data_IF_976884946579
#
_entry.id   IF_976884946579
#
_cell.length_a   1.000
_cell.length_b   1.000
_cell.length_c   1.000
_cell.angle_alpha   90.00
_cell.angle_beta   90.00
_cell.angle_gamma   90.00
#
_symmetry.space_group_name_H-M   'P 1'
#
loop_
_entity.id
_entity.type
_entity.pdbx_description
1 polymer ?
#
# COMPACT_ATOMS: atom_id res chain seq x y z
N UNK A 1 18.92 -18.07 26.31
CA UNK A 1 20.36 -17.69 25.60
C UNK A 1 19.86 -16.91 24.29
N UNK A 2 18.68 -16.66 23.53
CA UNK A 2 17.95 -16.52 22.69
C UNK A 2 18.08 -14.73 22.90
N UNK A 3 18.16 -14.03 24.31
CA UNK A 3 18.48 -13.00 24.59
C UNK A 3 19.72 -12.02 23.90
N UNK A 4 20.44 -12.98 23.43
CA UNK A 4 21.82 -12.49 22.92
C UNK A 4 22.27 -12.19 21.22
N UNK A 5 21.42 -13.06 20.57
CA UNK A 5 21.36 -12.83 19.44
C UNK A 5 20.71 -11.99 18.45
N UNK A 6 19.49 -11.38 19.45
CA UNK A 6 19.13 -9.71 18.63
C UNK A 6 19.98 -8.86 19.07
N UNK A 7 20.76 -8.81 20.03
CA UNK A 7 22.22 -8.06 20.05
C UNK A 7 23.00 -7.85 18.91
N UNK A 8 23.21 -9.07 18.32
CA UNK A 8 24.16 -9.08 17.50
C UNK A 8 23.95 -8.67 15.85
N UNK A 9 22.71 -9.03 15.75
CA UNK A 9 22.08 -8.56 14.07
C UNK A 9 21.68 -7.24 14.17
N UNK A 10 21.71 -6.16 15.48
CA UNK A 10 21.61 -4.83 15.17
C UNK A 10 22.97 -4.38 15.17
N UNK A 11 24.22 -4.98 16.02
CA UNK A 11 25.46 -4.34 15.79
C UNK A 11 26.16 -4.54 14.63
N UNK A 12 25.96 -4.96 13.64
CA UNK A 12 26.65 -5.18 12.26
C UNK A 12 25.92 -4.19 11.21
N UNK A 13 25.16 -3.69 11.53
CA UNK A 13 24.73 -2.60 10.21
C UNK A 13 25.24 -1.08 10.59
N UNK A 14 25.63 -0.96 11.71
CA UNK A 14 26.22 0.73 12.13
C UNK A 14 27.87 0.98 11.80
N UNK A 15 28.42 0.02 11.22
CA UNK A 15 29.58 0.44 10.85
C UNK A 15 29.89 0.32 9.21
N UNK A 16 29.01 1.09 8.22
CA UNK A 16 29.41 1.60 7.18
C UNK A 16 29.50 3.21 7.31
N UNK A 17 30.74 3.47 7.67
CA UNK A 17 31.44 4.58 7.67
C UNK A 17 30.66 5.86 6.41
N UNK A 18 30.16 6.52 7.42
CA UNK A 18 30.71 8.11 6.63
C UNK A 18 31.70 8.45 6.71
N UNK A 19 32.73 7.86 5.48
CA UNK A 19 33.44 8.57 4.98
C UNK A 19 33.26 10.23 4.17
N UNK A 20 33.43 11.54 4.89
CA UNK A 20 33.68 12.75 3.99
C UNK A 20 34.72 12.56 2.73
N UNK A 21 34.71 11.82 2.08
CA UNK A 21 35.78 11.64 0.71
C UNK A 21 35.43 13.30 0.81
N UNK A 22 37.01 14.54 1.17
CA UNK A 22 36.82 15.34 0.45
C UNK A 22 36.86 15.27 -0.99
N UNK A 23 36.13 16.45 -1.62
CA UNK A 23 35.88 16.28 -3.35
C UNK A 23 37.45 15.69 -4.07
N UNK A 24 37.91 14.75 -4.46
CA UNK A 24 38.13 14.43 -5.47
C UNK A 24 38.09 14.90 -6.65
N UNK A 25 38.74 15.41 -7.47
CA UNK A 25 38.69 15.27 -8.41
C UNK A 25 38.07 14.14 -9.19
N UNK A 26 37.01 14.42 -9.79
CA UNK A 26 36.15 13.65 -10.33
C UNK A 26 36.48 12.87 -11.91
N UNK A 27 37.21 13.63 -12.49
CA UNK A 27 38.38 13.63 -13.83
C UNK A 27 39.74 13.66 -13.69
N UNK A 28 40.35 12.55 -14.12
CA UNK A 28 41.71 12.39 -13.66
C UNK A 28 42.79 13.07 -14.74
N UNK A 29 42.09 13.38 -15.93
CA UNK A 29 42.63 13.56 -17.08
C UNK A 29 42.17 15.16 -17.71
N UNK A 30 41.74 15.91 -17.00
CA UNK A 30 40.84 17.45 -17.52
C UNK A 30 41.82 18.47 -16.91
N UNK A 31 42.03 19.73 -16.82
CA UNK A 31 43.14 20.62 -16.61
C UNK A 31 42.26 21.25 -15.45
N UNK A 32 41.96 21.54 -14.33
CA UNK A 32 41.24 21.71 -12.95
C UNK A 32 40.73 23.16 -13.35
N UNK A 33 41.50 23.87 -14.13
CA UNK A 33 41.43 25.63 -14.05
C UNK A 33 40.52 25.71 -15.04
N UNK A 34 39.99 24.53 -15.87
CA UNK A 34 39.23 25.60 -16.85
C UNK A 34 37.63 25.32 -16.70
N UNK A 35 36.97 26.15 -17.31
CA UNK A 35 35.87 26.49 -17.36
C UNK A 35 34.82 25.59 -17.61
N UNK A 36 35.36 24.37 -18.79
CA UNK A 36 34.74 23.31 -18.95
C UNK A 36 34.81 21.65 -18.12
N UNK A 37 36.21 21.87 -17.50
CA UNK A 37 36.09 21.18 -16.46
C UNK A 37 35.31 21.59 -14.93
N UNK A 38 35.16 22.72 -14.74
CA UNK A 38 34.22 23.49 -13.14
C UNK A 38 32.53 22.52 -14.03
N UNK A 39 32.31 22.88 -15.35
CA UNK A 39 30.78 22.52 -15.93
C UNK A 39 30.53 21.29 -16.02
N UNK A 40 31.71 20.40 -15.98
CA UNK A 40 31.44 19.14 -16.17
C UNK A 40 31.96 18.44 -14.63
N UNK A 41 32.78 18.99 -14.23
CA UNK A 41 32.72 18.50 -12.44
C UNK A 41 31.45 18.61 -11.65
N UNK A 42 30.54 20.04 -11.48
CA UNK A 42 29.64 20.41 -10.88
C UNK A 42 28.05 19.44 -11.45
N UNK A 43 28.16 18.89 -12.95
CA UNK A 43 27.39 18.27 -13.59
C UNK A 43 27.56 16.65 -12.74
N UNK A 44 28.56 16.45 -13.24
CA UNK A 44 28.97 15.19 -12.70
C UNK A 44 29.23 14.90 -11.05
N UNK A 45 29.22 15.79 -10.06
CA UNK A 45 29.01 16.08 -8.76
C UNK A 45 27.21 16.20 -8.13
N UNK A 46 26.63 16.06 -9.37
CA UNK A 46 25.46 16.33 -8.85
C UNK A 46 24.67 14.89 -9.44
N UNK A 47 25.45 13.91 -9.91
CA UNK A 47 25.20 13.01 -10.65
C UNK A 47 24.54 12.83 -11.95
N UNK A 48 24.22 14.10 -13.00
CA UNK A 48 23.90 14.53 -13.99
C UNK A 48 24.74 13.76 -15.23
N UNK A 49 26.12 13.33 -14.96
CA UNK A 49 26.70 13.12 -16.10
C UNK A 49 27.53 11.87 -15.44
N UNK A 50 28.41 11.08 -16.03
CA UNK A 50 29.67 9.97 -15.72
C UNK A 50 30.92 10.66 -16.96
N UNK A 51 31.89 10.00 -16.37
CA UNK A 51 33.20 10.35 -16.90
C UNK A 51 33.34 9.14 -17.97
N UNK A 52 34.11 8.94 -18.69
CA UNK A 52 34.24 7.52 -19.35
C UNK A 52 35.06 6.62 -18.65
N UNK A 53 34.12 5.67 -18.45
CA UNK A 53 35.34 4.54 -17.73
C UNK A 53 34.75 5.00 -16.17
N UNK A 54 33.54 6.23 -16.15
CA UNK A 54 33.43 6.45 -14.56
C UNK A 54 34.17 7.48 -14.50
N UNK A 55 35.42 7.44 -14.67
CA UNK A 55 36.40 8.22 -13.61
C UNK A 55 37.38 9.25 -14.30
N UNK A 56 37.52 9.04 -16.04
CA UNK A 56 37.72 10.06 -16.79
C UNK A 56 37.25 11.00 -17.80
N UNK A 57 37.48 12.28 -17.80
CA UNK A 57 36.72 13.10 -18.57
C UNK A 57 37.40 13.31 -20.17
N UNK A 58 38.58 12.47 -20.51
CA UNK A 58 39.37 12.64 -21.82
C UNK A 58 38.79 14.34 -22.88
N UNK A 59 39.06 15.45 -21.86
CA UNK A 59 38.66 16.23 -22.53
C UNK A 59 39.47 17.23 -23.60
N UNK A 60 41.15 16.42 -23.78
CA UNK A 60 41.72 16.56 -25.49
C UNK A 60 40.99 15.54 -26.47
N UNK A 61 40.18 14.49 -26.28
CA UNK A 61 39.65 13.87 -27.44
C UNK A 61 38.59 14.28 -27.97
N UNK A 62 38.53 14.88 -29.21
CA UNK A 62 37.39 14.96 -30.20
C UNK A 62 36.34 13.81 -29.87
N UNK A 63 35.03 14.20 -29.23
CA UNK A 63 33.42 13.63 -29.08
C UNK A 63 33.35 13.83 -30.32
N UNK A 64 32.44 12.41 -30.77
CA UNK A 64 31.66 12.47 -31.73
C UNK A 64 30.06 13.18 -31.48
N UNK A 65 29.34 13.71 -32.49
CA UNK A 65 28.18 14.39 -32.36
C UNK A 65 27.07 13.28 -31.42
N UNK A 66 27.28 12.05 -32.12
CA UNK A 66 26.51 10.60 -31.30
C UNK A 66 27.07 10.66 -29.73
N UNK A 67 28.44 10.27 -29.12
CA UNK A 67 28.65 10.40 -28.20
C UNK A 67 28.23 11.89 -27.43
N UNK A 68 28.10 13.02 -27.87
CA UNK A 68 28.24 14.35 -27.38
C UNK A 68 25.95 14.00 -27.01
N UNK A 69 25.51 13.30 -27.70
CA UNK A 69 24.17 13.10 -27.68
C UNK A 69 24.05 12.32 -26.65
N UNK A 70 24.40 10.93 -26.77
CA UNK A 70 24.52 10.27 -24.98
C UNK A 70 24.64 10.56 -24.31
N UNK A 71 25.79 11.45 -23.92
CA UNK A 71 26.03 12.26 -22.61
C UNK A 71 24.46 13.12 -22.10
N UNK A 72 24.37 14.51 -23.31
CA UNK A 72 22.89 15.12 -23.11
C UNK A 72 21.95 13.88 -22.82
N UNK A 73 21.30 12.95 -23.28
CA UNK A 73 20.61 11.60 -22.82
C UNK A 73 20.54 11.59 -21.86
N UNK A 74 21.73 11.23 -21.10
CA UNK A 74 22.30 10.32 -19.84
C UNK A 74 21.83 11.80 -18.34
N UNK A 75 22.21 12.69 -19.34
CA UNK A 75 22.27 14.22 -18.00
C UNK A 75 20.39 14.40 -18.30
N UNK A 76 19.16 14.39 -19.38
CA UNK A 76 18.09 14.47 -19.36
C UNK A 76 17.55 13.25 -18.51
N UNK A 77 17.64 12.49 -18.77
CA UNK A 77 17.78 11.66 -17.39
C UNK A 77 17.58 11.14 -15.85
N UNK A 78 18.63 12.30 -15.72
CA UNK A 78 18.60 12.76 -14.67
C UNK A 78 18.47 14.06 -14.09
N UNK A 79 17.47 14.78 -14.77
CA UNK A 79 17.08 16.39 -14.76
C UNK A 79 16.46 16.28 -13.35
N UNK A 80 15.84 15.72 -12.78
CA UNK A 80 15.71 15.76 -11.17
C UNK A 80 16.62 16.23 -10.21
N UNK A 81 17.57 15.92 -10.52
CA UNK A 81 18.86 16.51 -9.60
C UNK A 81 19.56 17.52 -9.94
N UNK A 82 18.82 18.18 -11.27
CA UNK A 82 19.64 19.32 -11.94
C UNK A 82 19.34 20.54 -11.17
N UNK A 83 20.18 21.61 -11.10
CA UNK A 83 19.57 22.83 -10.90
C UNK A 83 18.77 23.53 -11.97
N UNK A 84 18.18 24.52 -11.36
CA UNK A 84 17.13 25.48 -12.63
C UNK A 84 18.01 26.03 -13.56
N UNK A 85 19.53 26.15 -13.51
CA UNK A 85 20.18 26.78 -14.96
C UNK A 85 21.31 25.70 -15.00
N UNK A 86 21.51 24.49 -14.48
CA UNK A 86 22.10 23.25 -15.38
C UNK A 86 20.83 22.54 -16.23
N UNK A 87 19.60 22.62 -16.09
CA UNK A 87 18.24 22.59 -16.54
C UNK A 87 18.37 23.38 -18.10
N UNK A 88 18.37 24.33 -18.31
CA UNK A 88 18.22 25.49 -19.13
C UNK A 88 19.53 25.30 -19.61
N UNK A 89 21.25 24.47 -19.20
CA UNK A 89 22.30 23.99 -20.17
C UNK A 89 21.85 22.80 -21.08
N UNK A 90 20.98 21.94 -19.94
CA UNK A 90 20.50 20.50 -20.87
C UNK A 90 19.83 20.91 -21.89
N UNK A 91 18.38 21.70 -21.45
CA UNK A 91 17.77 21.75 -22.58
C UNK A 91 17.92 22.60 -23.78
N UNK A 92 19.05 23.20 -23.75
CA UNK A 92 19.97 23.67 -25.16
C UNK A 92 20.83 22.92 -25.43
N UNK A 93 21.29 22.04 -24.83
CA UNK A 93 22.15 21.13 -25.70
C UNK A 93 20.91 20.15 -26.10
N UNK A 94 19.64 19.73 -25.92
CA UNK A 94 18.98 18.58 -26.42
C UNK A 94 18.71 19.45 -27.62
N UNK A 95 18.31 20.75 -27.57
CA UNK A 95 17.67 21.27 -28.59
C UNK A 95 18.76 21.48 -30.19
N UNK A 96 20.21 21.34 -29.54
CA UNK A 96 21.04 21.28 -30.37
C UNK A 96 21.46 19.84 -31.13
N UNK A 97 21.59 18.96 -29.82
CA UNK A 97 21.58 17.50 -30.82
C UNK A 97 20.02 16.74 -30.91
N UNK A 98 18.98 17.44 -31.10
CA UNK A 98 17.99 17.10 -31.77
C UNK A 98 17.79 15.87 -32.77
N UNK A 99 18.98 15.98 -33.56
CA UNK A 99 18.72 14.79 -34.51
C UNK A 99 19.26 13.46 -33.85
N UNK A 100 20.66 13.56 -33.26
CA UNK A 100 20.88 12.56 -32.63
C UNK A 100 20.04 11.89 -31.37
N UNK A 101 19.86 12.79 -30.91
CA UNK A 101 18.85 12.61 -29.80
C UNK A 101 17.59 11.38 -30.35
N UNK A 102 17.04 11.90 -31.45
CA UNK A 102 16.08 11.39 -31.79
C UNK A 102 16.38 9.95 -32.57
N UNK A 103 17.60 9.84 -33.43
CA UNK A 103 17.99 8.52 -33.49
C UNK A 103 18.37 7.65 -32.31
N UNK A 104 19.04 8.41 -31.38
CA UNK A 104 19.32 7.30 -30.31
C UNK A 104 17.22 7.04 -29.47
N UNK A 105 16.83 8.01 -29.08
CA UNK A 105 15.73 7.79 -28.86
C UNK A 105 14.66 6.55 -29.55
N UNK A 106 15.40 6.37 -31.13
CA UNK A 106 14.30 5.18 -32.28
C UNK A 106 15.22 3.82 -31.23
N UNK A 107 16.28 3.81 -30.91
CA UNK A 107 17.04 2.69 -30.37
C UNK A 107 16.31 2.52 -28.65
N UNK A 108 15.95 3.93 -28.15
CA UNK A 108 15.38 3.50 -26.54
C UNK A 108 14.15 3.46 -26.72
N UNK A 109 13.02 3.77 -27.88
CA UNK A 109 12.13 3.05 -28.26
C UNK A 109 11.87 1.30 -28.45
N UNK A 110 12.82 1.22 -29.75
CA UNK A 110 13.11 -0.21 -29.70
C UNK A 110 13.16 -1.09 -28.24
N UNK A 111 14.21 -0.70 -27.69
CA UNK A 111 14.44 -1.17 -26.33
C UNK A 111 12.94 -1.02 -25.67
N UNK A 112 12.69 -0.14 -25.28
CA UNK A 112 11.09 0.07 -24.54
C UNK A 112 10.24 -0.82 -25.38
N UNK A 113 9.65 -0.87 -26.15
CA UNK A 113 9.25 -2.07 -27.30
C UNK A 113 9.70 -3.28 -27.39
N UNK A 114 10.73 -4.14 -26.69
CA UNK A 114 11.29 -4.93 -26.52
C UNK A 114 11.25 -5.52 -24.67
N UNK A 115 11.17 -4.76 -23.99
CA UNK A 115 11.11 -4.36 -22.48
C UNK A 115 9.72 -4.29 -22.68
N UNK A 116 8.89 -3.91 -23.36
CA UNK A 116 7.29 -3.75 -22.99
C UNK A 116 7.00 -2.66 -22.26
N UNK A 117 5.66 -2.38 -22.35
CA UNK A 117 5.09 -0.56 -22.01
C UNK A 117 5.03 -1.02 -20.49
N UNK A 118 5.29 -2.07 -19.36
CA UNK A 118 5.22 -2.54 -18.55
C UNK A 118 6.05 -1.82 -17.43
N UNK A 119 5.42 -1.51 -16.46
CA UNK A 119 6.25 -0.99 -15.22
C UNK A 119 5.98 -1.98 -13.98
N UNK A 120 7.19 -2.92 -13.68
CA UNK A 120 6.89 -3.73 -12.43
C UNK A 120 6.64 -3.15 -11.15
N UNK A 121 6.36 -3.67 -10.12
CA UNK A 121 6.46 -2.91 -9.09
C UNK A 121 5.94 -4.31 -7.68
N UNK A 122 6.35 -4.25 -6.54
CA UNK A 122 5.73 -5.31 -5.75
C UNK A 122 5.89 -4.65 -4.59
N UNK A 123 5.42 -5.81 -3.30
CA UNK A 123 5.71 -5.29 -2.05
C UNK A 123 5.97 -7.20 -1.20
N UNK A 124 6.32 -6.94 0.04
CA UNK A 124 7.21 -8.24 0.59
C UNK A 124 6.71 -7.20 2.30
N UNK A 125 5.65 -8.25 2.35
CA UNK A 125 5.44 -8.34 3.92
C UNK A 125 6.23 -9.32 4.86
N UNK A 126 6.69 -9.42 6.01
CA UNK A 126 6.88 -10.35 7.14
C UNK A 126 6.37 -9.88 8.21
N UNK A 127 5.63 -11.03 9.13
CA UNK A 127 5.16 -10.32 9.44
C UNK A 127 4.67 -11.07 11.17
N UNK A 128 4.96 -10.43 11.93
CA UNK A 128 4.60 -11.44 13.73
C UNK A 128 3.63 -11.42 14.22
N UNK A 129 2.80 -12.12 14.79
CA UNK A 129 1.49 -11.91 15.32
C UNK A 129 1.75 -12.61 16.75
N UNK A 130 1.09 -12.30 17.49
CA UNK A 130 1.06 -12.74 18.91
C UNK A 130 -0.37 -11.91 19.79
N UNK A 131 -1.26 -13.38 20.07
CA UNK A 131 -2.40 -13.62 20.98
C UNK A 131 -2.57 -14.19 21.88
N UNK A 132 -2.55 -14.01 22.75
CA UNK A 132 -3.13 -14.64 24.22
C UNK A 132 -4.30 -15.63 23.93
N UNK A 133 -3.81 -16.94 24.69
CA UNK A 133 -5.34 -17.48 23.97
C UNK A 133 -6.39 -17.79 25.11
N UNK A 134 -6.58 -17.17 26.03
CA UNK A 134 -7.18 -17.80 27.25
C UNK A 134 -8.75 -16.83 26.64
N UNK A 135 -9.53 -16.06 25.91
CA UNK A 135 -10.80 -16.17 25.45
C UNK A 135 -10.70 -17.11 23.50
N UNK A 136 -10.30 -17.44 23.61
CA UNK A 136 -10.05 -18.18 22.32
C UNK A 136 -10.14 -19.26 22.27
N UNK A 137 -11.81 -20.26 21.94
CA UNK A 137 -12.10 -21.56 21.87
C UNK A 137 -11.09 -22.81 22.96
N UNK A 138 -11.49 -23.05 24.16
CA UNK A 138 -10.77 -24.35 24.48
C UNK A 138 -9.57 -25.00 24.07
N UNK A 139 -8.37 -24.82 24.49
CA UNK A 139 -7.52 -25.54 24.62
C UNK A 139 -6.23 -25.21 23.26
N UNK A 140 -6.03 -24.30 23.21
CA UNK A 140 -5.13 -23.64 22.15
C UNK A 140 -4.02 -23.19 23.66
N UNK A 141 -3.05 -23.34 23.75
CA UNK A 141 -1.96 -22.61 24.60
C UNK A 141 -1.43 -21.22 23.56
N UNK A 142 -0.84 -20.15 24.04
CA UNK A 142 -0.39 -18.86 23.35
C UNK A 142 -0.01 -19.01 21.77
N UNK A 143 -0.77 -18.74 21.25
CA UNK A 143 -0.81 -18.18 19.71
C UNK A 143 -0.18 -17.41 19.24
N UNK A 144 1.36 -17.96 18.96
CA UNK A 144 2.35 -16.94 17.89
C UNK A 144 2.87 -17.28 16.66
N UNK A 145 2.62 -16.23 15.62
CA UNK A 145 2.80 -16.87 14.54
C UNK A 145 3.88 -15.66 13.62
N UNK A 146 4.26 -16.30 12.56
CA UNK A 146 5.16 -16.03 11.69
C UNK A 146 4.81 -15.77 10.58
N UNK A 147 4.07 -15.24 9.80
CA UNK A 147 3.79 -15.29 8.19
C UNK A 147 5.01 -13.98 7.25
N UNK A 148 4.50 -14.49 5.90
CA UNK A 148 5.14 -13.76 4.92
C UNK A 148 4.35 -13.75 3.42
N UNK A 149 4.54 -12.57 2.99
CA UNK A 149 3.65 -12.48 1.41
C UNK A 149 4.50 -11.54 0.90
N UNK A 150 4.16 -12.10 -0.45
CA UNK A 150 5.00 -11.16 -1.76
C UNK A 150 3.53 -11.00 -2.65
N UNK A 151 3.85 -10.03 -3.32
CA UNK A 151 3.25 -9.71 -4.49
C UNK A 151 3.78 -8.87 -5.62
N UNK A 152 4.09 -9.15 -6.56
CA UNK A 152 4.47 -8.68 -7.87
C UNK A 152 3.46 -7.98 -8.97
N UNK A 153 3.60 -6.91 -9.53
CA UNK A 153 2.35 -6.21 -10.37
C UNK A 153 3.16 -5.71 -11.38
N UNK A 154 2.65 -5.79 -12.51
CA UNK A 154 2.81 -4.91 -13.82
C UNK A 154 1.50 -4.54 -14.12
N UNK A 155 1.92 -3.12 -14.50
CA UNK A 155 1.21 -2.22 -15.05
C UNK A 155 1.73 -1.65 -16.44
N UNK A 156 1.04 -1.82 -17.49
CA UNK A 156 0.79 -1.44 -18.90
C UNK A 156 0.43 -0.26 -19.60
N UNK A 157 1.06 0.87 -19.74
CA UNK A 157 0.01 2.09 -20.17
C UNK A 157 -0.21 1.60 -21.78
N UNK A 158 -1.78 1.25 -21.59
CA UNK A 158 -1.94 1.12 -23.26
C UNK A 158 -1.97 1.98 -24.20
N UNK A 159 -2.37 3.34 -23.80
CA UNK A 159 -2.45 4.53 -23.95
C UNK A 159 -2.79 6.12 -22.79
N UNK A 160 -2.43 7.18 -23.29
CA UNK A 160 -2.26 8.13 -22.48
C UNK A 160 -3.62 7.78 -21.13
N UNK A 161 -4.88 7.16 -21.86
CA UNK A 161 -5.87 7.09 -21.12
C UNK A 161 -6.36 5.82 -20.24
N UNK A 162 -5.79 4.84 -20.98
CA UNK A 162 -6.03 3.34 -20.61
C UNK A 162 -4.94 3.23 -20.22
N UNK A 163 -4.95 1.89 -18.55
CA UNK A 163 -3.92 1.54 -18.30
C UNK A 163 -4.66 -0.34 -17.72
N UNK A 164 -3.42 -1.03 -18.44
CA UNK A 164 -3.82 -2.31 -17.73
C UNK A 164 -3.04 -2.32 -16.29
N UNK A 165 -3.37 -3.12 -15.28
CA UNK A 165 -3.02 -3.76 -14.23
C UNK A 165 -2.83 -5.16 -14.09
N UNK A 166 -2.13 -6.11 -14.09
CA UNK A 166 -1.98 -7.80 -13.67
C UNK A 166 -1.14 -7.56 -12.08
N UNK A 167 -1.95 -8.18 -11.08
CA UNK A 167 -0.91 -8.63 -9.80
C UNK A 167 -1.24 -10.17 -9.43
N UNK A 168 -0.31 -10.40 -8.84
CA UNK A 168 0.03 -11.72 -8.53
C UNK A 168 0.50 -11.88 -7.45
N UNK A 169 0.15 -12.58 -6.09
CA UNK A 169 0.51 -12.67 -4.85
C UNK A 169 0.48 -13.56 -4.46
N UNK A 170 1.41 -14.46 -3.77
CA UNK A 170 1.49 -15.43 -2.82
C UNK A 170 0.95 -15.37 -2.27
N UNK A 171 -0.04 -16.54 -1.55
CA UNK A 171 -0.57 -16.59 -0.30
C UNK A 171 0.26 -16.16 0.86
N UNK A 172 -0.27 -16.25 2.00
CA UNK A 172 0.14 -16.18 3.39
C UNK A 172 0.71 -17.06 3.85
N UNK A 173 2.51 -17.32 3.57
CA UNK A 173 3.40 -18.51 4.10
C UNK A 173 3.50 -18.62 5.52
N UNK A 174 3.40 -19.44 6.01
CA UNK A 174 3.93 -19.82 7.67
C UNK A 174 5.27 -20.07 7.39
N UNK A 175 5.83 -19.51 8.54
CA UNK A 175 7.44 -20.16 9.43
C UNK A 175 7.07 -20.79 10.09
N UNK A 176 6.04 -20.99 10.75
CA UNK A 176 5.65 -21.81 12.44
C UNK A 176 5.52 -22.99 11.92
N UNK A 177 5.64 -24.06 12.40
CA UNK A 177 5.27 -25.58 12.64
C UNK A 177 3.92 -25.45 13.00
N UNK A 178 3.71 -25.05 13.78
CA UNK A 178 2.33 -25.24 14.73
C UNK A 178 1.65 -23.69 14.72
N UNK A 179 1.81 -23.36 13.79
CA UNK A 179 0.83 -21.69 14.44
C UNK A 179 -0.69 -21.72 13.73
N UNK A 180 -1.19 -20.75 13.77
CA UNK A 180 -2.59 -20.73 13.21
C UNK A 180 -2.97 -20.29 11.77
N UNK A 181 -1.62 -20.38 11.11
CA UNK A 181 -1.66 -20.23 9.30
C UNK A 181 -0.47 -21.88 9.31
N UNK A 182 -1.20 -22.61 9.96
CA UNK A 182 -0.78 -24.20 8.95
C UNK A 182 -1.46 -24.83 7.73
N UNK A 183 -0.33 -25.28 7.03
CA UNK A 183 -0.43 -25.22 5.66
C UNK A 183 -0.29 -24.31 4.43
N UNK A 184 0.72 -23.14 4.76
CA UNK A 184 1.19 -22.57 3.18
C UNK A 184 0.64 -23.51 2.24
N UNK A 185 -0.25 -22.61 1.31
CA UNK A 185 -0.27 -23.97 -0.05
C UNK A 185 1.09 -22.64 -0.69
N UNK A 186 1.82 -23.85 -1.47
CA UNK A 186 2.84 -23.05 -2.53
C UNK A 186 2.06 -22.40 -3.63
N UNK A 187 0.73 -21.90 -3.54
CA UNK A 187 -0.20 -21.34 -4.51
C UNK A 187 -0.04 -19.58 -4.58
N UNK A 188 -0.29 -19.57 -5.61
CA UNK A 188 -0.19 -18.24 -6.30
C UNK A 188 -1.90 -17.65 -6.58
N UNK A 189 -1.77 -16.10 -6.17
CA UNK A 189 -3.29 -16.13 -6.78
C UNK A 189 -3.21 -14.63 -7.75
N UNK A 190 -4.02 -14.25 -8.67
CA UNK A 190 -4.01 -13.09 -9.54
C UNK A 190 -5.33 -12.24 -8.58
N UNK A 191 -4.13 -11.32 -7.69
CA UNK A 191 -5.13 -10.18 -6.83
C UNK A 191 -5.45 -9.03 -7.48
N UNK A 192 -5.27 -8.69 -8.66
CA UNK A 192 -5.01 -7.73 -8.88
C UNK A 192 -5.27 -7.93 -10.65
N UNK A 193 -6.58 -8.03 -11.57
CA UNK A 193 -6.68 -8.19 -13.17
C UNK A 193 -8.14 -6.95 -13.84
N UNK A 194 -7.46 -5.57 -14.09
CA UNK A 194 -8.00 -5.14 -14.44
C UNK A 194 -7.76 -3.87 -15.68
N UNK A 195 -8.40 -3.55 -16.10
CA UNK A 195 -8.21 -1.88 -16.74
C UNK A 195 -9.03 -1.04 -16.26
N UNK A 196 -8.21 0.03 -16.06
CA UNK A 196 -8.56 1.46 -15.63
C UNK A 196 -8.20 2.25 -17.14
N UNK A 197 -9.74 3.59 -17.13
CA UNK A 197 -9.58 4.49 -18.37
C UNK A 197 -10.02 5.91 -16.99
N UNK A 198 -8.99 6.83 -17.52
CA UNK A 198 -9.01 8.22 -16.52
C UNK A 198 -8.99 9.06 -17.71
N UNK A 199 -9.77 9.97 -17.70
CA UNK A 199 -9.90 11.05 -18.49
C UNK A 199 -10.44 12.76 -17.93
N UNK A 200 -9.89 13.08 -17.82
CA UNK A 200 -10.09 14.48 -17.25
C UNK A 200 -10.72 14.37 -15.31
N UNK A 201 -11.74 14.37 -15.31
CA UNK A 201 -12.90 14.27 -13.89
C UNK A 201 -13.74 13.08 -14.18
N UNK A 202 -13.19 11.55 -15.08
CA UNK A 202 -14.31 10.76 -15.25
C UNK A 202 -13.17 9.12 -15.19
N UNK A 203 -13.05 8.44 -13.82
CA UNK A 203 -12.49 7.60 -13.97
C UNK A 203 -13.13 5.92 -14.27
N UNK A 204 -12.88 5.24 -14.90
CA UNK A 204 -13.67 3.99 -15.51
C UNK A 204 -12.91 2.75 -14.99
N UNK A 205 -13.24 2.07 -14.09
CA UNK A 205 -12.62 0.90 -13.49
C UNK A 205 -13.07 -0.73 -14.05
N UNK A 206 -12.80 -1.45 -14.37
CA UNK A 206 -13.28 -2.84 -15.00
C UNK A 206 -12.58 -4.16 -14.92
N UNK A 207 -12.95 -4.80 -13.61
CA UNK A 207 -12.08 -6.36 -13.49
C UNK A 207 -11.85 -6.40 -11.98
N UNK A 208 -10.78 -7.36 -11.96
CA UNK A 208 -10.46 -7.30 -10.30
C UNK A 208 -9.63 -6.42 -9.89
N UNK A 209 -9.83 -6.14 -8.53
CA UNK A 209 -9.25 -5.12 -7.53
C UNK A 209 -8.76 -5.76 -6.50
N UNK A 210 -7.12 -5.20 -5.92
CA UNK A 210 -6.68 -5.86 -4.47
C UNK A 210 -7.39 -4.55 -3.13
N UNK A 211 -7.74 -3.24 -4.01
CA UNK A 211 -7.38 -2.48 -2.97
C UNK A 211 -9.24 -1.72 -2.96
N UNK A 212 -9.93 -2.57 -3.07
CA UNK A 212 -11.35 -2.47 -3.19
C UNK A 212 -11.64 -2.28 -1.14
N UNK A 213 -12.87 -1.21 -0.85
CA UNK A 213 -12.94 -0.81 0.26
C UNK A 213 -14.00 -0.56 0.93
N UNK A 214 -14.78 -0.85 1.51
CA UNK A 214 -16.29 -0.23 1.73
C UNK A 214 -16.15 0.93 2.43
N UNK A 215 -16.66 1.74 2.31
CA UNK A 215 -16.78 3.61 2.45
C UNK A 215 -15.68 4.11 1.44
N UNK A 216 -14.85 3.69 0.99
CA UNK A 216 -13.91 3.50 -0.14
C UNK A 216 -12.36 4.51 0.15
N UNK A 217 -11.83 5.31 -0.53
CA UNK A 217 -10.12 4.85 -0.47
C UNK A 217 -10.11 5.33 1.28
N UNK A 218 -10.60 6.68 1.07
CA UNK A 218 -10.00 7.29 2.47
C UNK A 218 -11.03 6.79 3.94
N UNK A 219 -11.74 5.84 3.50
CA UNK A 219 -12.60 5.04 5.09
C UNK A 219 -11.42 4.70 5.45
N UNK A 220 -11.64 4.08 6.56
CA UNK A 220 -10.97 3.03 7.67
C UNK A 220 -11.00 2.04 6.99
N UNK A 221 -12.17 1.44 6.28
CA UNK A 221 -12.67 0.01 5.52
C UNK A 221 -12.44 -1.13 6.43
N UNK A 222 -12.68 -1.09 7.77
CA UNK A 222 -13.18 -2.26 8.52
C UNK A 222 -13.77 -3.52 8.32
N UNK A 223 -15.11 -2.70 8.05
CA UNK A 223 -16.02 -3.57 7.50
C UNK A 223 -15.13 -4.60 6.46
N UNK A 224 -14.89 -4.42 5.16
CA UNK A 224 -13.99 -5.48 4.35
C UNK A 224 -13.05 -4.27 3.88
N UNK A 225 -11.93 -4.70 3.42
CA UNK A 225 -10.97 -4.23 2.07
C UNK A 225 -10.26 -5.60 1.83
N UNK A 226 -10.34 -6.03 0.10
CA UNK A 226 -9.97 -7.13 -0.11
C UNK A 226 -9.99 -6.96 -1.56
N UNK A 227 -9.86 -7.93 -2.35
CA UNK A 227 -10.14 -8.44 -3.86
C UNK A 227 -11.50 -8.11 -4.04
N UNK A 228 -12.13 -7.91 -5.08
CA UNK A 228 -13.62 -7.19 -5.31
C UNK A 228 -13.30 -7.03 -6.89
N UNK A 229 -13.82 -7.93 -7.77
CA UNK A 229 -14.49 -7.90 -9.12
C UNK A 229 -15.72 -7.37 -9.58
N UNK A 230 -15.53 -6.30 -10.30
CA UNK A 230 -16.28 -4.79 -10.53
C UNK A 230 -16.05 -3.99 -12.09
N UNK A 231 -17.45 -3.70 -11.90
CA UNK A 231 -17.28 -2.25 -12.97
C UNK A 231 -17.40 -1.54 -12.05
N UNK A 232 -16.67 0.04 -11.70
CA UNK A 232 -17.07 1.09 -11.22
C UNK A 232 -16.68 2.13 -12.02
N UNK A 233 -17.32 3.23 -12.24
CA UNK A 233 -17.33 4.57 -12.44
C UNK A 233 -17.49 5.90 -11.20
N UNK A 234 -16.56 6.68 -11.25
CA UNK A 234 -16.08 7.76 -10.85
C UNK A 234 -16.38 9.07 -11.61
N UNK A 235 -16.68 9.83 -11.20
CA UNK A 235 -16.50 11.46 -11.60
C UNK A 235 -15.81 12.40 -10.16
N UNK A 236 -14.83 12.70 -10.43
CA UNK A 236 -14.09 13.57 -9.44
C UNK A 236 -13.86 14.77 -10.19
N UNK A 237 -13.99 15.76 -8.79
CA UNK A 237 -13.21 17.58 -8.87
C UNK A 237 -12.07 17.33 -7.99
N UNK A 238 -11.73 18.58 -7.72
CA UNK A 238 -10.56 19.02 -6.39
C UNK A 238 -11.72 19.26 -4.91
N UNK A 239 -13.00 18.96 -5.54
CA UNK A 239 -14.24 19.58 -4.03
C UNK A 239 -14.88 18.20 -3.74
N UNK A 240 -14.84 16.94 -4.41
CA UNK A 240 -15.36 16.34 -4.06
C UNK A 240 -15.53 14.74 -5.84
N UNK A 241 -15.84 13.90 -4.98
CA UNK A 241 -15.99 12.58 -5.67
C UNK A 241 -17.27 11.79 -6.05
N UNK A 242 -18.31 11.20 -6.85
CA UNK A 242 -19.09 10.67 -7.28
C UNK A 242 -18.29 9.07 -7.48
N UNK A 243 -18.74 8.18 -6.83
CA UNK A 243 -18.05 7.12 -7.18
C UNK A 243 -19.65 6.14 -6.96
N UNK A 244 -19.60 5.15 -8.32
CA UNK A 244 -20.57 4.04 -8.22
C UNK A 244 -20.30 3.17 -9.12
N UNK A 245 -20.51 1.54 -8.58
CA UNK A 245 -20.00 0.56 -8.85
C UNK A 245 -21.08 -0.85 -8.42
N UNK A 246 -20.24 -2.12 -9.15
CA UNK A 246 -21.39 -2.92 -9.18
C UNK A 246 -20.42 -4.23 -9.20
N UNK A 247 -20.48 -5.06 -8.06
CA UNK A 247 -19.30 -6.22 -8.42
C UNK A 247 -19.53 -7.88 -8.01
N UNK A 248 -18.61 -8.38 -7.57
CA UNK A 248 -19.01 -9.17 -6.59
C UNK A 248 -17.33 -9.71 -5.87
N UNK A 249 -17.87 -9.85 -4.59
CA UNK A 249 -16.61 -10.16 -3.35
C UNK A 249 -15.92 -11.26 -3.97
N UNK A 250 -14.53 -11.54 -3.84
CA UNK A 250 -14.23 -12.68 -4.04
C UNK A 250 -13.07 -12.92 -2.70
N UNK A 251 -12.99 -14.58 -2.86
CA UNK A 251 -11.86 -15.13 -1.48
C UNK A 251 -10.46 -14.52 -1.97
N UNK A 252 -10.46 -13.38 -1.18
CA UNK A 252 -8.78 -13.20 -0.94
C UNK A 252 -8.00 -13.81 -0.47
N UNK A 253 -7.10 -13.76 -0.08
CA UNK A 253 -5.60 -14.36 0.77
C UNK A 253 -6.45 -15.55 1.87
N UNK A 254 -6.77 -16.70 1.74
CA UNK A 254 -7.53 -17.34 2.75
C UNK A 254 -6.32 -18.00 3.28
N UNK A 255 -5.86 -17.04 4.63
CA UNK A 255 -5.37 -18.29 5.81
C UNK A 255 -5.60 -19.48 6.01
N UNK A 256 -5.33 -20.73 5.27
CA UNK A 256 -5.32 -22.05 5.54
C UNK A 256 -5.25 -21.86 6.50
N UNK A 257 -6.39 -22.55 7.20
CA UNK A 257 -6.70 -22.76 9.06
C UNK A 257 -7.15 -21.84 9.91
N UNK A 258 -6.72 -20.33 9.28
CA UNK A 258 -7.53 -19.52 10.46
C UNK A 258 -8.61 -19.85 10.35
N UNK A 259 -9.55 -19.28 11.68
CA UNK A 259 -10.72 -19.26 12.38
C UNK A 259 -11.21 -17.95 11.54
N UNK A 260 -10.38 -17.28 10.92
CA UNK A 260 -10.64 -15.89 10.35
C UNK A 260 -11.49 -15.86 8.91
N UNK A 261 -11.26 -17.15 8.27
CA UNK A 261 -11.95 -16.78 6.81
C UNK A 261 -13.18 -17.45 6.57
N UNK A 262 -14.20 -16.45 7.30
CA UNK A 262 -15.84 -16.43 7.02
C UNK A 262 -15.33 -16.33 5.24
N UNK A 263 -15.68 -17.63 4.77
CA UNK A 263 -16.02 -17.25 3.53
C UNK A 263 -17.24 -17.02 2.92
N UNK A 264 -17.94 -16.99 3.71
CA UNK A 264 -19.60 -16.43 3.58
C UNK A 264 -19.41 -15.29 2.53
N UNK A 265 -18.50 -14.14 2.48
CA UNK A 265 -18.74 -13.06 1.90
C UNK A 265 -18.31 -13.14 0.21
N UNK A 266 -17.65 -14.78 0.60
CA UNK A 266 -17.21 -14.79 -1.19
C UNK A 266 -18.19 -15.21 -1.86
N UNK A 267 -18.11 -14.39 -3.40
CA UNK A 267 -19.63 -14.80 -4.53
C UNK A 267 -20.45 -13.64 -3.92
N UNK A 268 -20.76 -12.97 -3.09
CA UNK A 268 -21.57 -12.10 -2.67
C UNK A 268 -21.59 -10.65 -3.94
N UNK A 269 -22.68 -10.51 -4.42
CA UNK A 269 -22.84 -9.35 -5.39
C UNK A 269 -23.34 -8.06 -4.37
N UNK A 270 -22.83 -6.73 -4.98
CA UNK A 270 -22.63 -5.82 -4.09
C UNK A 270 -22.70 -4.57 -4.97
N UNK A 271 -23.84 -3.80 -5.10
CA UNK A 271 -24.09 -2.50 -5.56
C UNK A 271 -23.67 -1.33 -4.97
N UNK A 272 -23.07 -0.52 -5.18
CA UNK A 272 -22.70 0.66 -4.16
C UNK A 272 -22.51 1.97 -4.70
N UNK A 273 -22.73 2.95 -3.60
CA UNK A 273 -22.60 4.16 -3.90
C UNK A 273 -21.75 5.00 -2.95
N UNK A 274 -20.83 5.84 -3.55
CA UNK A 274 -20.08 6.99 -2.26
C UNK A 274 -20.13 8.00 -3.07
N UNK A 275 -20.55 9.12 -2.02
CA UNK A 275 -20.29 10.54 -2.08
C UNK A 275 -19.02 11.25 -0.97
N UNK A 276 -17.88 11.84 -1.83
CA UNK A 276 -16.95 12.48 -1.24
C UNK A 276 -16.52 14.04 -1.07
N UNK A 277 -16.54 14.41 0.11
CA UNK A 277 -15.84 16.04 -0.08
C UNK A 277 -14.73 16.14 0.40
N UNK A 278 -13.95 17.15 -0.27
CA UNK A 278 -12.55 17.21 0.19
C UNK A 278 -12.33 18.13 0.26
N UNK A 279 -11.73 18.86 1.32
CA UNK A 279 -11.54 20.41 2.15
C UNK A 279 -10.14 20.55 2.63
N UNK A 280 -9.59 21.35 2.74
CA UNK A 280 -8.85 21.83 3.59
C UNK A 280 -7.26 20.95 3.03
N UNK A 281 -6.36 20.61 3.49
CA UNK A 281 -4.89 19.59 2.92
C UNK A 281 -5.15 18.65 3.52
N UNK A 282 -5.90 17.82 2.14
CA UNK A 282 -6.10 16.56 1.86
C UNK A 282 -7.19 15.36 3.45
N UNK A 283 -8.13 16.89 3.57
CA UNK A 283 -8.85 16.17 4.36
C UNK A 283 -10.59 15.66 3.65
N UNK A 284 -10.81 14.88 4.05
CA UNK A 284 -12.21 14.00 3.06
C UNK A 284 -13.45 13.62 4.17
N UNK A 285 -14.90 13.99 3.92
CA UNK A 285 -15.69 13.83 4.71
C UNK A 285 -16.89 12.35 3.16
N UNK A 286 -16.84 11.86 3.74
CA UNK A 286 -18.11 10.42 2.78
C UNK A 286 -18.87 10.09 3.32
N UNK A 287 -20.02 9.40 2.78
CA UNK A 287 -21.18 9.27 2.99
C UNK A 287 -21.46 7.74 2.02
N UNK A 288 -21.74 6.33 2.23
CA UNK A 288 -21.56 5.35 1.50
C UNK A 288 -23.02 4.30 1.77
N UNK A 289 -23.43 3.83 0.83
CA UNK A 289 -24.36 2.79 0.51
C UNK A 289 -24.03 1.57 0.22
N UNK A 290 -23.71 0.29 0.65
CA UNK A 290 -23.87 -1.17 0.13
C UNK A 290 -24.73 -1.92 -0.15
N UNK A 291 -25.90 -2.42 -0.98
CA UNK A 291 -26.49 -3.33 -1.05
C UNK A 291 -25.89 -4.55 -1.59
N UNK A 292 -26.73 -5.78 -0.47
CA UNK A 292 -25.77 -6.71 -1.07
C UNK A 292 -26.43 -8.15 -1.25
N UNK A 293 -26.17 -8.59 -2.13
CA UNK A 293 -26.92 -9.74 -3.15
C UNK A 293 -26.20 -11.15 -2.89
N UNK A 294 -27.18 -12.27 -2.77
CA UNK A 294 -26.66 -13.64 -1.99
C UNK A 294 -27.15 -14.62 -3.72
N UNK A 295 -28.30 -14.16 -4.06
CA UNK A 295 -28.93 -14.75 -5.18
C UNK A 295 -27.74 -15.34 -6.64
N UNK A 296 -27.82 -16.65 -6.87
CA UNK A 296 -27.07 -17.55 -7.55
C UNK A 296 -26.10 -17.66 -6.90
N UNK A 297 -25.78 -17.72 -5.63
CA UNK A 297 -24.47 -17.93 -5.35
C UNK A 297 -24.22 -19.16 -4.69
N UNK A 298 -25.32 -20.21 -4.65
CA UNK A 298 -25.40 -21.58 -4.03
C UNK A 298 -25.01 -21.71 -2.78
N UNK A 299 -24.93 -22.43 -2.13
CA UNK A 299 -24.38 -23.03 -1.10
C UNK A 299 -23.34 -22.20 -0.34
N UNK A 300 -22.75 -21.44 -0.74
CA UNK A 300 -21.23 -21.26 -0.20
C UNK A 300 -21.20 -19.92 0.53
N UNK A 301 -22.97 -19.07 0.28
CA UNK A 301 -23.32 -17.68 1.04
C UNK A 301 -24.34 -17.87 2.04
N UNK A 302 -24.83 -19.23 2.07
CA UNK A 302 -25.87 -19.33 3.32
C UNK A 302 -25.50 -18.72 4.76
N UNK A 303 -24.59 -18.82 4.77
CA UNK A 303 -24.11 -17.61 6.37
C UNK A 303 -23.85 -16.55 6.52
N UNK A 304 -23.92 -15.82 5.19
CA UNK A 304 -23.34 -14.39 4.51
C UNK A 304 -24.88 -13.46 5.67
N UNK A 305 -24.59 -12.71 6.36
CA UNK A 305 -25.96 -12.45 7.01
C UNK A 305 -26.69 -11.01 6.37
N UNK A 306 -25.64 -10.05 6.25
CA UNK A 306 -26.00 -8.73 5.85
C UNK A 306 -27.09 -8.64 4.25
N UNK A 307 -27.74 -7.28 4.56
CA UNK A 307 -28.93 -7.40 3.44
C UNK A 307 -28.21 -5.55 2.82
N UNK A 308 -27.81 -5.11 3.60
CA UNK A 308 -27.03 -3.74 3.36
C UNK A 308 -26.27 -2.86 4.61
N UNK A 309 -25.66 -2.24 3.96
CA UNK A 309 -24.86 -1.20 4.92
C UNK A 309 -24.48 0.28 4.44
N UNK A 310 -24.91 1.28 4.85
CA UNK A 310 -24.48 2.56 5.38
C UNK A 310 -23.99 2.95 5.98
N UNK A 311 -22.87 4.17 5.51
CA UNK A 311 -22.45 4.43 6.71
C UNK A 311 -21.49 6.12 5.96
N UNK A 312 -21.22 6.69 7.14
CA UNK A 312 -20.12 7.91 6.85
C UNK A 312 -18.87 7.78 7.44
N UNK A 313 -18.06 8.64 7.26
CA UNK A 313 -16.12 9.16 7.56
C UNK A 313 -16.64 10.53 7.10
N UNK A 314 -15.41 10.69 8.06
CA UNK A 314 -14.41 11.88 8.12
C UNK A 314 -13.18 11.67 8.67
N UNK A 315 -11.79 12.50 7.57
CA UNK A 315 -10.23 12.13 7.62
C UNK A 315 -10.38 13.48 8.35
N UNK A 316 -9.86 14.18 9.01
CA UNK A 316 -9.40 15.53 9.13
C UNK A 316 -8.19 15.58 9.13
N UNK A 317 -7.05 16.84 8.16
CA UNK A 317 -5.70 16.64 8.59
C UNK A 317 -5.72 18.14 9.54
N UNK A 318 -5.24 18.54 10.87
CA UNK A 318 -4.86 19.44 11.90
C UNK A 318 -3.89 19.44 11.68
N UNK A 319 -2.95 20.89 10.67
CA UNK A 319 -1.78 21.49 10.31
C UNK A 319 -0.89 19.72 9.75
N UNK A 320 0.18 20.11 10.17
CA UNK A 320 1.03 19.54 9.27
C UNK A 320 1.44 17.85 9.33
N UNK A 321 0.95 17.85 10.83
CA UNK A 321 1.02 16.23 11.53
C UNK A 321 0.30 15.74 11.90
N UNK A 322 -0.89 16.05 12.41
CA UNK A 322 -2.38 15.45 13.02
C UNK A 322 -3.21 14.83 12.11
N UNK A 323 -3.87 14.03 11.99
CA UNK A 323 -4.99 13.34 11.11
C UNK A 323 -6.00 12.65 12.75
N UNK A 324 -7.28 12.85 12.63
CA UNK A 324 -8.27 12.93 13.28
C UNK A 324 -9.14 11.71 12.23
N UNK A 325 -9.57 10.63 12.60
CA UNK A 325 -10.88 10.05 11.24
C UNK A 325 -11.33 9.42 12.79
N UNK A 326 -12.92 9.91 11.85
CA UNK A 326 -13.85 9.14 12.46
C UNK A 326 -14.44 8.45 11.54
N UNK A 327 -15.31 6.98 11.69
CA UNK A 327 -16.02 6.72 11.16
C UNK A 327 -17.77 5.72 11.86
N UNK A 328 -18.24 5.81 10.94
CA UNK A 328 -19.69 4.66 11.38
C UNK A 328 -20.39 4.17 10.42
N UNK A 329 -20.54 3.07 10.34
CA UNK A 329 -21.64 1.83 9.75
C UNK A 329 -22.58 1.70 10.51
N UNK A 330 -23.57 1.30 9.79
CA UNK A 330 -24.90 0.62 10.04
C UNK A 330 -25.23 -0.91 9.18
N UNK A 331 -24.88 -1.86 9.40
CA UNK A 331 -25.06 -3.32 8.60
C UNK A 331 -26.65 -3.77 9.19
N UNK A 332 -27.38 -3.60 8.06
CA UNK A 332 -29.12 -4.52 8.38
C UNK A 332 -28.55 -5.71 7.93
N UNK A 333 -29.03 -6.62 8.75
CA UNK A 333 -29.03 -8.76 9.10
C UNK A 333 -29.96 -8.92 8.54
N UNK A 334 -29.89 -9.88 7.72
CA UNK A 334 -31.12 -10.90 7.36
C UNK A 334 -31.50 -11.32 8.60
N UNK A 335 -30.95 -11.85 9.52
CA UNK A 335 -31.46 -12.62 10.50
C UNK A 335 -30.68 -11.79 11.92
N UNK A 336 -31.19 -12.41 12.88
CA UNK A 336 -30.62 -11.75 14.19
C UNK A 336 -29.24 -12.89 14.50
N UNK A 337 -27.83 -11.98 14.60
CA UNK A 337 -27.05 -12.70 15.29
C UNK A 337 -27.25 -13.18 16.72
N UNK A 338 -26.27 -14.12 17.31
CA UNK A 338 -26.53 -14.69 18.74
C UNK A 338 -26.50 -13.48 19.42
N UNK A 339 -25.85 -12.26 19.07
CA UNK A 339 -25.78 -11.29 19.96
C UNK A 339 -26.64 -10.02 19.30
N UNK A 340 -26.83 -9.99 18.32
CA UNK A 340 -27.72 -8.25 17.89
C UNK A 340 -28.65 -8.25 18.74
N UNK A 341 -29.15 -7.05 19.01
CA UNK A 341 -30.41 -6.08 19.19
C UNK A 341 -31.19 -6.68 18.54
N UNK A 342 -33.00 -6.36 19.01
CA UNK A 342 -33.96 -7.20 19.00
C UNK A 342 -34.75 -5.71 17.41
N UNK A 343 -33.46 -5.00 16.91
CA UNK A 343 -33.78 -4.12 15.37
C UNK A 343 -32.99 -4.96 14.22
N UNK A 344 -32.52 -6.10 14.42
CA UNK A 344 -31.59 -6.54 13.02
C UNK A 344 -30.49 -6.08 12.33
N UNK A 345 -29.59 -5.15 13.43
CA UNK A 345 -28.84 -4.10 12.91
C UNK A 345 -27.66 -4.51 13.47
N UNK A 346 -26.34 -4.16 13.57
CA UNK A 346 -25.22 -4.23 14.02
C UNK A 346 -24.30 -3.13 13.20
N UNK A 347 -23.90 -1.87 14.70
CA UNK A 347 -23.16 -0.96 14.75
C UNK A 347 -22.10 -0.81 14.84
N UNK A 348 -21.58 0.25 13.83
CA UNK A 348 -19.68 0.09 14.38
C UNK A 348 -19.55 1.28 14.44
N UNK A 349 -18.59 1.57 15.52
CA UNK A 349 -18.25 3.00 15.37
C UNK A 349 -16.26 3.11 15.50
N UNK A 350 -15.75 3.53 14.78
CA UNK A 350 -14.09 3.64 14.60
C UNK A 350 -13.46 5.31 14.84
N UNK A 351 -12.82 5.26 16.29
CA UNK A 351 -12.29 6.83 16.34
C UNK A 351 -10.53 6.44 15.80
N UNK A 352 -9.70 7.57 15.25
CA UNK A 352 -8.29 6.97 15.27
C UNK A 352 -7.79 8.32 15.12
N UNK A 353 -6.92 8.46 16.14
CA UNK A 353 -5.79 9.80 16.34
C UNK A 353 -4.49 9.59 15.79
N UNK A 354 -3.79 10.12 14.88
CA UNK A 354 -2.25 10.39 14.32
C UNK A 354 -1.30 11.45 14.31
N UNK A 355 -0.51 10.93 14.91
CA UNK A 355 0.65 12.17 14.65
C UNK A 355 1.82 11.96 14.36
N UNK A 356 1.81 12.73 13.23
CA UNK A 356 3.51 12.32 12.38
C UNK A 356 2.69 11.82 10.99
N UNK A 357 3.72 11.41 10.05
CA UNK A 357 3.45 10.78 8.64
C UNK A 357 4.83 10.02 8.22
N UNK A 358 4.26 9.21 8.32
CA UNK A 358 5.58 7.93 7.44
C UNK A 358 5.19 7.88 6.02
N UNK A 359 6.65 7.67 5.25
CA UNK A 359 6.35 7.58 3.71
C UNK A 359 7.28 6.75 3.40
N UNK A 360 6.79 5.70 2.60
CA UNK A 360 7.86 4.64 2.21
C UNK A 360 8.87 5.70 1.62
N UNK A 361 8.88 6.48 0.58
CA UNK A 361 9.79 7.15 -0.28
C UNK A 361 11.09 8.17 0.75
N UNK A 362 10.45 8.20 2.24
CA UNK A 362 11.35 9.39 2.78
C UNK A 362 11.68 8.63 4.21
N UNK A 363 13.09 8.44 3.97
CA UNK A 363 13.72 7.46 5.09
C UNK A 363 13.39 8.33 6.31
N UNK A 364 13.75 7.73 7.58
CA UNK A 364 13.60 8.31 8.84
C UNK A 364 12.02 8.94 9.51
N UNK A 365 11.00 8.89 8.28
CA UNK A 365 9.64 9.36 8.67
C UNK A 365 9.17 8.20 9.83
N UNK A 366 7.98 8.79 10.12
CA UNK A 366 7.59 7.81 11.00
C UNK A 366 5.98 8.53 11.20
N UNK A 367 5.08 7.43 11.94
CA UNK A 367 3.76 8.40 12.72
C UNK A 367 3.85 7.19 14.19
N UNK A 368 2.73 8.19 15.00
CA UNK A 368 2.27 7.15 15.71
C UNK A 368 1.06 7.26 16.01
N UNK A 369 -0.14 6.01 16.45
CA UNK A 369 -1.16 6.16 16.21
C UNK A 369 -2.22 5.73 17.20
N UNK A 370 -3.11 6.23 17.88
CA UNK A 370 -4.06 5.45 19.06
C UNK A 370 -5.82 5.38 18.02
N UNK A 371 -6.44 4.10 18.10
CA UNK A 371 -7.83 3.80 17.70
C UNK A 371 -8.53 3.53 19.08
N UNK A 372 -9.57 3.90 18.96
CA UNK A 372 -10.94 3.31 19.52
C UNK A 372 -12.00 2.32 18.50
N UNK A 373 -12.31 0.95 18.89
CA UNK A 373 -13.35 0.22 17.55
C UNK A 373 -14.17 -0.33 18.60
N UNK A 374 -15.70 0.09 18.31
CA UNK A 374 -17.26 -0.27 18.70
C UNK A 374 -17.99 -0.98 17.93
N UNK A 375 -17.54 -2.39 18.26
CA UNK A 375 -18.16 -3.37 17.18
C UNK A 375 -18.83 -4.07 17.98
N UNK A 376 -20.34 -4.08 16.90
CA UNK A 376 -21.39 -5.04 17.54
C UNK A 376 -21.23 -6.22 16.49
N UNK A 377 -21.93 -7.18 17.17
CA UNK A 377 -21.83 -8.78 16.17
C UNK A 377 -22.80 -8.27 15.45
N UNK A 378 -22.13 -8.75 14.12
CA UNK A 378 -22.54 -8.60 12.74
C UNK A 378 -22.11 -7.73 11.78
N UNK A 379 -21.03 -6.81 11.99
CA UNK A 379 -20.32 -5.85 12.08
C UNK A 379 -19.52 -6.16 10.93
N UNK A 380 -18.52 -7.10 11.08
CA UNK A 380 -17.69 -7.89 10.25
C UNK A 380 -18.41 -8.90 8.99
N UNK A 381 -17.62 -8.24 7.79
CA UNK A 381 -18.76 -9.60 6.69
C UNK A 381 -17.96 -10.63 6.48
N UNK A 382 -16.30 -10.78 6.93
CA UNK A 382 -15.69 -11.98 6.33
C UNK A 382 -14.68 -11.22 5.67
N UNK A 383 -13.33 -12.09 5.33
CA UNK A 383 -12.25 -11.99 4.14
C UNK A 383 -11.48 -10.41 5.07
N UNK A 384 -10.89 -9.97 4.20
CA UNK A 384 -9.98 -9.30 5.08
C UNK A 384 -10.40 -7.87 5.09
N UNK A 385 -9.68 -7.43 5.59
CA UNK A 385 -9.72 -5.74 6.33
C UNK A 385 -8.49 -4.63 6.56
N UNK A 386 -8.47 -3.69 6.33
CA UNK A 386 -7.15 -2.48 6.44
C UNK A 386 -7.20 -3.01 7.95
N UNK A 387 -7.78 -3.02 8.41
CA UNK A 387 -8.06 -3.61 10.11
C UNK A 387 -6.40 -4.30 10.53
N UNK A 388 -5.17 -4.07 10.98
CA UNK A 388 -4.23 -4.92 12.08
C UNK A 388 -5.02 -6.28 12.51
N UNK A 389 -5.55 -5.82 13.29
CA UNK A 389 -6.37 -6.58 14.31
C UNK A 389 -6.74 -8.50 13.67
N UNK A 390 -7.08 -9.85 14.15
CA UNK A 390 -7.05 -10.49 14.03
C UNK A 390 -8.63 -10.50 13.97
N UNK A 391 -9.30 -11.54 13.11
CA UNK A 391 -11.21 -12.03 13.13
C UNK A 391 -11.46 -12.07 14.42
N UNK A 392 -11.04 -12.92 15.66
CA UNK A 392 -11.47 -12.94 17.22
C UNK A 392 -11.21 -11.52 17.85
N UNK A 393 -10.85 -10.07 17.51
CA UNK A 393 -11.30 -9.18 17.60
C UNK A 393 -11.56 -8.09 16.39
N UNK A 394 -12.44 -8.59 15.77
CA UNK A 394 -13.43 -7.86 14.42
C UNK A 394 -14.57 -7.59 15.01
N UNK A 395 -15.30 -8.54 15.64
CA UNK A 395 -16.94 -8.40 16.22
C UNK A 395 -17.28 -8.44 17.32
N UNK A 396 -18.36 -7.77 18.14
CA UNK A 396 -18.76 -7.96 18.94
C UNK A 396 -17.97 -8.03 20.82
N UNK A 397 -17.82 -6.37 20.09
CA UNK A 397 -16.64 -5.63 21.07
C UNK A 397 -15.90 -4.22 21.42
N UNK A 398 -15.51 -4.12 22.02
CA UNK A 398 -15.19 -2.63 22.20
C UNK A 398 -13.04 -2.70 22.36
N UNK A 399 -12.49 -1.92 21.88
CA UNK A 399 -10.57 -1.96 22.16
C UNK A 399 -10.46 -0.76 21.69
N UNK A 400 -9.02 -0.77 22.52
CA UNK A 400 -8.08 0.29 22.26
C UNK A 400 -6.99 -0.49 20.95
N UNK A 401 -6.54 0.06 20.53
CA UNK A 401 -5.38 0.20 19.84
C UNK A 401 -3.71 1.23 19.96
N UNK A 402 -2.76 0.87 19.80
CA UNK A 402 -1.73 1.90 19.56
C UNK A 402 -0.93 1.35 18.26
N UNK A 403 -0.31 2.39 17.95
CA UNK A 403 0.84 1.69 16.57
C UNK A 403 1.49 2.49 16.29
N UNK A 404 2.93 2.68 15.80
CA UNK A 404 3.95 3.39 15.00
C UNK A 404 4.20 2.55 13.95
N UNK A 405 4.42 3.31 13.17
CA UNK A 405 5.25 3.15 11.91
C UNK A 405 6.65 3.69 11.96
N UNK A 406 7.53 3.28 11.32
CA UNK A 406 9.24 3.99 11.42
C UNK A 406 9.65 3.57 9.73
N UNK A 407 9.65 4.56 8.88
CA UNK A 407 10.38 3.84 7.30
C UNK A 407 12.39 4.07 8.21
N UNK A 408 12.68 2.81 8.67
CA UNK A 408 14.38 2.91 8.31
C UNK A 408 15.06 3.06 7.26
N UNK A 409 14.85 2.45 5.89
CA UNK A 409 15.31 2.86 4.89
C UNK A 409 14.40 3.57 3.60
N UNK A 410 14.82 4.03 2.16
CA UNK A 410 13.98 4.23 1.22
C UNK A 410 13.26 2.52 1.06
N UNK A 411 11.64 2.71 1.03
CA UNK A 411 10.79 1.67 0.34
C UNK A 411 11.27 0.71 1.35
N UNK A 412 11.50 0.99 2.62
CA UNK A 412 11.66 -0.18 4.26
C UNK A 412 11.28 0.66 5.45
N UNK A 413 10.10 0.02 6.22
CA UNK A 413 9.01 0.19 6.62
C UNK A 413 8.83 -0.73 7.96
N UNK A 414 9.32 -0.41 9.32
CA UNK A 414 9.01 -1.45 10.01
C UNK A 414 7.41 -0.83 11.21
N UNK A 415 6.57 -2.04 11.15
CA UNK A 415 5.46 -1.34 11.91
C UNK A 415 5.16 -2.48 13.36
N UNK A 416 5.08 -1.57 14.37
CA UNK A 416 4.13 -2.21 15.79
C UNK A 416 3.00 -2.00 16.45
N UNK A 417 2.08 -2.88 16.64
CA UNK A 417 0.72 -2.26 16.80
C UNK A 417 0.23 -3.41 18.18
N UNK A 418 -0.55 -2.68 19.35
CA UNK A 418 -1.26 -3.43 20.54
C UNK A 418 -2.02 -2.67 21.06
N UNK A 419 -2.90 -4.15 21.20
CA UNK A 419 -4.45 -3.42 21.52
C UNK A 419 -4.70 -3.90 23.03
N UNK A 420 -5.19 -2.97 23.28
CA UNK A 420 -5.44 -2.82 25.00
C UNK A 420 -6.38 -2.90 25.50
N UNK A 421 -7.24 -2.89 26.87
CA UNK A 421 -8.78 -2.97 26.92
C UNK A 421 -10.09 -3.43 25.88
N UNK A 422 -9.57 -4.57 25.63
CA UNK A 422 -10.64 -4.90 24.39
C UNK A 422 -11.22 -5.96 25.63
N UNK A 423 -12.71 -5.62 25.40
CA UNK A 423 -13.80 -6.34 26.45
C UNK A 423 -15.28 -6.65 25.15
N UNK A 424 -15.69 -7.80 25.52
CA UNK A 424 -17.07 -8.19 24.59
C UNK A 424 -17.80 -7.53 25.19
N UNK A 425 -18.80 -7.10 24.17
CA UNK A 425 -20.15 -6.29 23.88
C UNK A 425 -21.22 -7.17 24.78
N UNK A 426 -21.26 -8.01 24.21
CA UNK A 426 -22.27 -9.10 24.59
C UNK A 426 -22.79 -10.31 24.46
N UNK A 427 -23.61 -11.02 25.55
CA UNK A 427 -22.94 -12.68 25.74
C UNK A 427 -22.42 -13.65 26.40
N UNK A 428 -22.18 -12.53 27.51
CA UNK A 428 -21.34 -12.96 28.92
C UNK A 428 -20.10 -13.61 28.35
N UNK A 429 -19.46 -13.43 27.15
CA UNK A 429 -17.96 -13.92 26.40
C UNK A 429 -17.22 -13.67 27.82
N UNK A 430 -15.95 -14.10 27.93
CA UNK A 430 -14.75 -13.86 27.96
C UNK A 430 -14.39 -12.93 27.13
N UNK A 431 -13.49 -11.80 27.36
CA UNK A 431 -12.98 -10.69 27.09
C UNK A 431 -12.38 -11.43 26.16
N UNK A 432 -12.04 -11.05 24.59
CA UNK A 432 -10.55 -11.40 23.52
C UNK A 432 -9.50 -10.86 24.48
N UNK A 433 -8.72 -11.33 23.68
CA UNK A 433 -7.38 -11.59 24.37
C UNK A 433 -6.36 -10.66 23.27
N UNK A 434 -5.49 -9.58 23.75
CA UNK A 434 -5.13 -8.34 23.56
C UNK A 434 -3.89 -9.20 22.66
N UNK A 435 -3.99 -8.25 21.45
CA UNK A 435 -3.02 -8.50 20.06
C UNK A 435 -1.81 -8.09 20.35
N UNK A 436 -0.54 -8.06 19.78
CA UNK A 436 0.37 -7.62 19.27
C UNK A 436 0.62 -8.32 17.84
N UNK A 437 1.07 -6.89 17.31
CA UNK A 437 1.84 -7.27 15.73
C UNK A 437 2.47 -6.42 15.53
N UNK A 438 3.91 -6.95 14.31
CA UNK A 438 5.14 -6.48 14.58
C UNK A 438 5.13 -6.83 13.14
N UNK A 439 5.63 -6.23 11.95
CA UNK A 439 5.55 -6.16 10.21
C UNK A 439 7.12 -5.40 10.07
N UNK A 440 7.63 -6.65 9.13
CA UNK A 440 8.74 -5.30 8.17
C UNK A 440 7.67 -5.29 6.47
N UNK A 441 7.98 -4.00 6.51
CA UNK A 441 7.39 -4.14 4.74
C UNK A 441 8.51 -3.21 3.92
N UNK A 442 8.61 -4.09 2.26
CA UNK A 442 9.32 -3.87 1.65
C UNK A 442 8.27 -3.43 0.32
N UNK A 443 8.59 -2.34 -0.20
CA UNK A 443 8.52 -1.77 -1.33
C UNK A 443 9.10 -1.89 -2.77
N UNK A 444 9.21 -2.29 -3.66
CA UNK A 444 10.12 -2.42 -5.03
C UNK A 444 9.18 -1.72 -6.51
#
# INVERSE_FOLDING_TARGET
MMKKLIAMAAASILTMGMTSAGAANPFVDAPADSWAYHSVAELAEAGVIQGVDGNYFQGNRSITRYEAAEMVAKAMAHMDRASVEQRAVIHKLADEYAEELNRLGLRVAALENKVGNVKFSGDARFRYRYQNSAGSRAGKENDNSWDYRIRLRGQAQLDERLKATVSISSDWQSFSENGAVSGGTNDAFADALKVDYEADSFYLSLGRTDIYKIGGPRSYGYTYSDIFDRAEGQYRTDAFALTAGYGKFKKGNVMAGSVQGDDSINGVKNGYGEIEAFFGSDSAAGIYYNDFNTTGNGEANRDFNADSLWGAYASVNIGPKWNVLAQYERTNLNHDTKYTHDDGSADLFIGRLMYGKSSMAIPKSWDIWTEYIDAEDGTWLGGFTTSWRFASQMDNLTSWGVGVNYVFAKNAMFSVMQSFATEAKAGGMADPEEQTRAELIFAF
#
